data_IF_483038644067
#
_entry.id   IF_483038644067
#
_cell.length_a   1.000
_cell.length_b   1.000
_cell.length_c   1.000
_cell.angle_alpha   90.00
_cell.angle_beta   90.00
_cell.angle_gamma   90.00
#
_symmetry.space_group_name_H-M   'P 1'
#
loop_
_entity.id
_entity.type
_entity.pdbx_description
1 polymer ?
#
# COMPACT_ATOMS: atom_id res chain seq x y z
N UNK A 1 37.25 50.31 61.20
CA UNK A 1 37.43 48.46 60.37
C UNK A 1 35.98 48.53 60.36
N UNK A 2 35.34 48.98 59.25
CA UNK A 2 33.57 47.53 59.10
C UNK A 2 33.90 46.89 57.65
N UNK A 3 33.38 45.94 58.41
CA UNK A 3 33.76 44.59 57.43
C UNK A 3 31.76 44.82 56.95
N UNK A 4 32.06 45.07 55.31
CA UNK A 4 30.90 45.29 54.67
C UNK A 4 30.40 43.66 54.27
N UNK A 5 29.47 43.38 54.77
CA UNK A 5 28.97 42.16 54.46
C UNK A 5 28.12 41.88 53.21
N UNK A 6 28.36 41.82 51.91
CA UNK A 6 27.82 41.80 50.83
C UNK A 6 26.62 40.59 50.73
N UNK A 7 25.14 40.71 51.34
CA UNK A 7 24.39 39.97 51.36
C UNK A 7 23.51 39.99 49.83
N UNK A 8 23.79 39.61 48.86
CA UNK A 8 22.75 39.52 48.09
C UNK A 8 21.58 38.91 48.21
N UNK A 9 21.10 39.66 47.42
CA UNK A 9 19.40 38.68 47.70
C UNK A 9 18.64 37.24 47.04
N UNK A 10 18.66 36.23 47.45
CA UNK A 10 18.71 34.72 46.88
C UNK A 10 16.87 34.90 46.54
N UNK A 11 16.23 36.18 46.17
CA UNK A 11 15.00 36.07 45.92
C UNK A 11 14.70 36.62 44.02
N UNK A 12 15.93 36.55 43.43
CA UNK A 12 16.00 36.65 42.16
C UNK A 12 16.23 35.78 40.77
N UNK A 13 16.74 34.47 41.76
CA UNK A 13 16.22 33.12 41.27
C UNK A 13 15.59 32.36 41.31
N UNK A 14 14.19 32.36 42.14
CA UNK A 14 13.29 31.63 42.41
C UNK A 14 12.36 31.93 40.90
N UNK A 15 12.14 33.59 40.91
CA UNK A 15 11.17 34.16 39.32
C UNK A 15 11.54 33.68 38.41
N UNK A 16 12.86 33.45 37.91
CA UNK A 16 13.74 33.61 36.68
C UNK A 16 13.02 31.68 36.25
N UNK A 17 13.35 30.95 37.15
CA UNK A 17 13.12 29.04 37.11
C UNK A 17 11.91 29.07 37.25
N UNK A 18 11.21 29.75 37.92
CA UNK A 18 9.53 29.87 37.65
C UNK A 18 8.84 30.32 36.74
N UNK A 19 9.17 31.25 35.94
CA UNK A 19 8.69 31.66 34.28
C UNK A 19 9.60 30.79 33.70
N UNK A 20 10.87 30.16 33.73
CA UNK A 20 11.37 29.69 32.57
C UNK A 20 10.26 28.21 32.45
N UNK A 21 10.95 27.79 33.66
CA UNK A 21 10.05 26.63 33.82
C UNK A 21 7.85 26.80 33.33
N UNK A 22 7.30 27.49 33.76
CA UNK A 22 6.19 27.71 33.18
C UNK A 22 5.85 28.16 31.32
N UNK A 23 6.96 28.39 31.08
CA UNK A 23 7.27 28.59 29.85
C UNK A 23 7.29 27.41 28.47
N UNK A 24 8.10 26.59 29.59
CA UNK A 24 8.24 25.25 29.19
C UNK A 24 7.05 23.91 29.05
N UNK A 25 6.09 24.17 30.06
CA UNK A 25 4.96 23.61 30.33
C UNK A 25 4.02 24.34 29.42
N UNK A 26 3.74 25.75 29.14
CA UNK A 26 2.98 26.26 27.89
C UNK A 26 3.55 25.38 26.58
N UNK A 27 4.58 25.59 26.18
CA UNK A 27 5.08 24.54 24.89
C UNK A 27 4.99 23.29 25.08
N UNK A 28 4.76 22.74 26.06
CA UNK A 28 4.49 21.38 25.82
C UNK A 28 2.96 21.10 26.00
N UNK A 29 2.43 21.90 26.70
CA UNK A 29 1.05 22.17 26.38
C UNK A 29 0.59 22.15 24.50
N UNK A 30 0.63 23.09 24.33
CA UNK A 30 0.86 23.30 22.83
C UNK A 30 1.36 22.33 21.83
N UNK A 31 2.31 21.92 22.01
CA UNK A 31 3.02 21.22 21.45
C UNK A 31 1.80 19.54 21.69
N UNK A 32 1.82 18.94 22.58
CA UNK A 32 0.82 18.13 22.88
C UNK A 32 -0.91 18.66 22.39
N UNK A 33 -1.24 19.14 22.23
CA UNK A 33 -2.38 19.74 21.12
C UNK A 33 -2.58 20.07 20.08
N UNK A 34 -1.12 20.83 19.52
CA UNK A 34 -0.57 20.37 18.19
C UNK A 34 -0.41 18.64 17.56
N UNK A 35 -0.23 18.16 18.39
CA UNK A 35 0.30 16.49 18.17
C UNK A 35 -0.99 15.78 18.14
N UNK A 36 -2.27 15.85 19.07
CA UNK A 36 -3.37 15.46 19.38
C UNK A 36 -3.98 16.11 18.09
N UNK A 37 -4.41 17.05 17.83
CA UNK A 37 -4.98 17.82 16.40
C UNK A 37 -4.23 16.59 14.84
N UNK A 38 -3.29 16.72 14.69
CA UNK A 38 -2.74 15.88 14.31
C UNK A 38 -2.87 14.63 13.81
N UNK A 39 -3.04 13.83 14.87
CA UNK A 39 -3.29 12.50 14.73
C UNK A 39 -4.57 12.12 14.50
N UNK A 40 -5.44 13.32 14.83
CA UNK A 40 -7.36 13.05 14.75
C UNK A 40 -7.37 13.19 13.20
N UNK A 41 -6.28 14.26 12.71
CA UNK A 41 -6.48 14.62 10.92
C UNK A 41 -6.27 13.10 10.38
N UNK A 42 -4.95 12.43 11.17
CA UNK A 42 -4.40 11.20 10.70
C UNK A 42 -5.53 10.35 10.16
N UNK A 43 -6.40 9.65 11.58
CA UNK A 43 -6.95 8.30 12.34
C UNK A 43 -8.50 8.89 11.08
N UNK A 44 -8.69 10.60 10.75
CA UNK A 44 -10.00 10.70 10.09
C UNK A 44 -9.59 9.96 8.75
N UNK A 45 -8.27 9.69 8.42
CA UNK A 45 -8.37 9.08 7.22
C UNK A 45 -8.08 7.88 6.99
N UNK A 46 -6.83 7.53 7.69
CA UNK A 46 -6.43 6.11 8.60
C UNK A 46 -7.47 5.26 8.93
N UNK A 47 -8.30 5.35 9.50
CA UNK A 47 -9.58 4.55 9.87
C UNK A 47 -10.54 3.93 8.59
N UNK A 48 -10.64 4.62 7.71
CA UNK A 48 -11.92 4.15 6.98
C UNK A 48 -10.88 3.94 5.83
N UNK A 49 -9.80 3.59 5.68
CA UNK A 49 -8.41 3.24 5.08
C UNK A 49 -8.08 1.98 5.50
N UNK A 50 -7.93 1.68 6.52
CA UNK A 50 -7.92 0.28 7.34
C UNK A 50 -9.13 -0.47 7.06
N UNK A 51 -10.41 0.21 7.10
CA UNK A 51 -11.18 -0.84 7.16
C UNK A 51 -11.56 -1.28 5.92
N UNK A 52 -11.40 -0.05 4.45
CA UNK A 52 -11.37 -0.72 3.13
C UNK A 52 -10.66 -2.14 2.63
N UNK A 53 -9.55 -1.89 3.45
CA UNK A 53 -7.91 -3.01 3.03
C UNK A 53 -8.62 -4.22 3.92
N UNK A 54 -9.01 -4.11 5.02
CA UNK A 54 -9.23 -5.11 6.00
C UNK A 54 -10.50 -6.09 5.12
N UNK A 55 -11.41 -5.28 4.45
CA UNK A 55 -12.83 -5.47 3.77
C UNK A 55 -12.30 -5.96 2.57
N UNK A 56 -11.36 -5.63 1.63
CA UNK A 56 -11.07 -6.42 0.12
C UNK A 56 -10.03 -7.39 0.32
N UNK A 57 -9.28 -7.59 1.68
CA UNK A 57 -7.99 -8.93 2.02
C UNK A 57 -9.34 -9.64 2.48
N UNK A 58 -10.33 -9.54 3.22
CA UNK A 58 -11.18 -10.44 3.63
C UNK A 58 -11.99 -11.15 2.45
N UNK A 59 -12.18 -10.39 1.18
CA UNK A 59 -12.96 -11.18 -0.21
C UNK A 59 -12.31 -12.50 -0.30
N UNK A 60 -10.98 -12.24 -0.32
CA UNK A 60 -10.09 -13.88 -0.83
C UNK A 60 -10.13 -14.83 0.28
N UNK A 61 -9.89 -14.58 1.91
CA UNK A 61 -10.07 -15.15 2.62
C UNK A 61 -11.24 -16.05 3.03
N UNK A 62 -12.44 -15.34 2.73
CA UNK A 62 -13.75 -15.68 2.28
C UNK A 62 -13.90 -16.94 1.33
N UNK A 63 -13.66 -16.14 0.19
CA UNK A 63 -13.47 -17.19 -0.63
C UNK A 63 -12.74 -18.47 -0.52
N UNK A 64 -11.72 -18.60 0.11
CA UNK A 64 -11.08 -19.88 0.06
C UNK A 64 -11.34 -20.49 1.42
N UNK A 65 -12.10 -19.94 2.59
CA UNK A 65 -12.71 -20.38 3.60
C UNK A 65 -13.84 -21.72 2.52
N UNK A 66 -15.15 -20.82 2.09
CA UNK A 66 -15.54 -21.42 1.12
C UNK A 66 -15.52 -22.58 0.37
N UNK A 67 -14.49 -22.67 -0.36
CA UNK A 67 -13.82 -23.55 -1.26
C UNK A 67 -13.32 -24.78 -0.52
N UNK A 68 -12.89 -24.73 0.91
CA UNK A 68 -12.47 -25.29 1.70
C UNK A 68 -13.54 -26.41 2.85
N UNK A 69 -15.00 -25.89 2.39
CA UNK A 69 -15.88 -26.95 2.43
C UNK A 69 -15.79 -27.55 1.01
N UNK A 70 -15.67 -27.47 0.23
CA UNK A 70 -16.05 -28.20 -1.17
C UNK A 70 -15.35 -29.27 -1.00
N UNK A 71 -13.68 -29.13 -1.26
CA UNK A 71 -12.81 -30.58 -0.83
C UNK A 71 -11.38 -29.91 -0.95
N UNK A 72 -10.34 -30.71 -0.69
CA UNK A 72 -9.20 -30.10 0.13
C UNK A 72 -8.31 -29.78 -1.55
N UNK A 73 -8.87 -29.94 -3.02
CA UNK A 73 -8.02 -29.81 -4.38
C UNK A 73 -8.49 -28.36 -4.73
N UNK A 74 -9.88 -28.27 -4.26
CA UNK A 74 -10.49 -26.80 -4.40
C UNK A 74 -9.48 -25.72 -3.88
N UNK A 75 -9.52 -26.05 -2.58
CA UNK A 75 -9.13 -24.98 -1.68
C UNK A 75 -7.63 -24.81 -2.14
N UNK A 76 -6.72 -25.87 -2.44
CA UNK A 76 -5.86 -25.93 -2.54
C UNK A 76 -5.39 -25.22 -4.20
N UNK A 77 -6.45 -25.50 -5.24
CA UNK A 77 -6.30 -24.96 -6.56
C UNK A 77 -6.45 -23.17 -5.95
N UNK A 78 -7.73 -22.47 -5.63
CA UNK A 78 -8.22 -21.39 -4.92
C UNK A 78 -6.65 -20.69 -4.45
N UNK A 79 -6.01 -21.80 -3.90
CA UNK A 79 -5.22 -20.86 -2.34
C UNK A 79 -4.23 -20.25 -3.43
N UNK A 80 -3.54 -21.67 -4.03
CA UNK A 80 -2.59 -21.35 -5.02
C UNK A 80 -3.09 -20.10 -6.10
N UNK A 81 -3.51 -20.21 -6.59
CA UNK A 81 -4.32 -18.91 -7.65
C UNK A 81 -4.24 -17.71 -7.34
N UNK A 82 -4.78 -17.51 -6.23
CA UNK A 82 -5.26 -16.28 -5.67
C UNK A 82 -3.81 -15.71 -4.50
N UNK A 83 -3.02 -16.83 -3.97
CA UNK A 83 -1.54 -16.39 -3.14
C UNK A 83 -0.10 -16.13 -4.29
N UNK A 84 -0.28 -17.42 -5.25
CA UNK A 84 0.89 -17.13 -6.16
C UNK A 84 0.73 -16.45 -7.34
N UNK A 85 -0.67 -16.38 -8.25
CA UNK A 85 -0.78 -16.09 -9.48
C UNK A 85 -0.74 -14.38 -9.12
N UNK A 86 -2.30 -14.34 -9.00
CA UNK A 86 -2.74 -13.13 -8.86
C UNK A 86 -2.11 -12.40 -7.65
N UNK A 87 -1.22 -12.66 -6.82
CA UNK A 87 -0.35 -11.48 -5.55
C UNK A 87 0.61 -11.36 -6.59
N UNK A 88 1.20 -11.66 -7.24
CA UNK A 88 2.29 -11.27 -7.80
C UNK A 88 1.57 -9.78 -8.80
N UNK A 89 0.83 -10.21 -9.79
CA UNK A 89 0.51 -9.29 -10.33
C UNK A 89 -0.64 -8.00 -9.29
N UNK A 90 -0.85 -8.21 -8.49
CA UNK A 90 -1.66 -7.41 -7.32
C UNK A 90 -0.86 -6.55 -6.62
N UNK A 91 0.94 -6.85 -6.21
CA UNK A 91 1.73 -6.15 -5.64
C UNK A 91 2.06 -5.26 -6.73
N UNK A 92 2.54 -6.07 -8.00
CA UNK A 92 3.05 -4.89 -9.17
C UNK A 92 2.04 -4.04 -9.22
N UNK A 93 0.67 -3.77 -9.66
CA UNK A 93 -0.07 -2.67 -10.21
C UNK A 93 -0.15 -1.93 -8.91
N UNK A 94 -0.44 -2.42 -8.08
CA UNK A 94 -0.83 -1.52 -6.55
C UNK A 94 0.84 -1.10 -6.46
N UNK A 95 2.18 -1.42 -6.84
CA UNK A 95 3.24 0.02 -6.95
C UNK A 95 2.73 0.81 -7.96
N UNK A 96 2.14 0.36 -9.44
CA UNK A 96 2.08 1.24 -10.50
C UNK A 96 1.31 2.24 -9.65
N UNK A 97 0.18 2.34 -9.07
CA UNK A 97 -1.36 2.45 -8.75
C UNK A 97 -0.20 3.59 -7.68
N UNK A 98 0.73 3.48 -6.76
CA UNK A 98 1.53 4.21 -5.61
C UNK A 98 1.71 5.80 -6.53
N UNK A 99 2.16 5.96 -7.67
CA UNK A 99 2.71 6.89 -8.40
C UNK A 99 1.61 8.02 -8.34
N UNK A 100 -0.09 7.21 -8.59
CA UNK A 100 -0.97 8.25 -9.06
C UNK A 100 -1.30 9.14 -7.29
N UNK A 101 -1.07 8.29 -6.40
CA UNK A 101 -1.68 8.69 -5.13
C UNK A 101 -0.28 10.10 -4.61
N UNK A 102 0.99 10.16 -4.74
CA UNK A 102 1.43 11.66 -4.70
C UNK A 102 1.26 12.47 -5.81
N UNK A 103 1.01 12.11 -7.36
CA UNK A 103 0.83 13.56 -8.02
C UNK A 103 -0.32 13.99 -7.52
N UNK A 104 -1.84 12.77 -7.22
CA UNK A 104 -2.48 13.73 -6.72
C UNK A 104 -2.69 14.25 -5.73
N UNK A 105 -1.66 13.92 -4.73
CA UNK A 105 -1.83 14.22 -3.22
C UNK A 105 -1.15 15.55 -3.46
N UNK A 106 -0.15 15.74 -4.27
CA UNK A 106 0.29 16.95 -4.60
C UNK A 106 -0.52 18.14 -5.32
N UNK A 107 -1.22 17.92 -6.48
CA UNK A 107 -2.12 18.25 -7.49
C UNK A 107 -2.79 19.06 -6.11
N UNK A 108 -4.08 18.42 -5.91
CA UNK A 108 -4.83 18.57 -4.51
C UNK A 108 -4.50 19.79 -3.62
N UNK A 109 -3.16 19.32 -3.03
CA UNK A 109 -2.49 20.39 -1.94
C UNK A 109 -2.32 21.76 -2.80
N UNK A 110 -1.61 21.80 -4.33
CA UNK A 110 -1.56 23.13 -4.93
C UNK A 110 -2.91 23.54 -5.99
N UNK A 111 -4.19 23.48 -5.49
CA UNK A 111 -5.44 23.51 -5.45
C UNK A 111 -5.46 23.16 -7.19
N UNK A 112 -4.81 22.60 -7.89
CA UNK A 112 -5.21 22.41 -9.18
C UNK A 112 -6.14 21.13 -9.55
N UNK A 113 -6.96 21.63 -8.88
CA UNK A 113 -8.01 20.12 -9.19
C UNK A 113 -8.50 19.22 -10.69
N UNK A 114 -7.95 20.13 -11.02
CA UNK A 114 -8.66 19.66 -13.11
C UNK A 114 -7.10 18.95 -13.28
N UNK A 115 -5.97 18.82 -13.01
CA UNK A 115 -5.46 17.67 -12.78
C UNK A 115 -5.36 16.55 -12.17
N UNK A 116 -6.42 16.62 -11.30
CA UNK A 116 -6.50 14.76 -10.90
C UNK A 116 -7.01 13.94 -11.74
N UNK A 117 -8.28 14.87 -12.35
CA UNK A 117 -8.72 14.09 -13.15
C UNK A 117 -7.81 13.13 -14.56
N UNK A 118 -7.02 14.29 -14.92
CA UNK A 118 -6.09 13.86 -16.39
C UNK A 118 -5.17 12.55 -15.49
N UNK A 119 -4.52 12.89 -14.24
CA UNK A 119 -3.36 11.47 -13.73
C UNK A 119 -4.50 10.46 -13.62
N UNK A 120 -6.06 10.38 -13.18
CA UNK A 120 -6.37 9.41 -12.92
C UNK A 120 -6.77 8.07 -14.29
N UNK A 121 -6.81 9.24 -15.14
CA UNK A 121 -7.04 8.63 -16.45
C UNK A 121 -5.49 8.23 -17.05
N UNK A 122 -4.62 9.04 -16.98
CA UNK A 122 -2.85 8.62 -17.18
C UNK A 122 -2.68 7.39 -16.32
N UNK A 123 -3.76 7.05 -15.13
CA UNK A 123 -3.04 5.83 -14.31
C UNK A 123 -3.71 4.76 -15.37
N UNK A 124 -5.34 5.02 -15.70
CA UNK A 124 -5.68 3.82 -16.45
C UNK A 124 -5.05 3.25 -17.25
N UNK A 125 -4.39 4.39 -18.13
CA UNK A 125 -3.73 3.59 -19.61
C UNK A 125 -2.64 3.41 -18.92
N UNK A 126 -1.27 3.54 -18.53
CA UNK A 126 -0.33 3.28 -18.16
C UNK A 126 -1.02 1.83 -16.81
N UNK A 127 -1.73 1.38 -15.86
CA UNK A 127 -2.02 0.60 -15.34
C UNK A 127 -2.20 -0.99 -16.17
N UNK A 128 -3.41 -0.17 -17.22
CA UNK A 128 -3.86 -0.88 -18.15
C UNK A 128 -2.49 -1.84 -18.92
N UNK A 129 -2.06 -0.94 -19.68
CA UNK A 129 -0.31 -1.65 -20.47
C UNK A 129 0.35 -2.72 -19.29
N UNK A 130 0.47 -2.40 -18.14
CA UNK A 130 0.97 -3.24 -17.50
C UNK A 130 0.09 -4.31 -17.24
N UNK A 131 -1.21 -4.55 -16.87
CA UNK A 131 -1.85 -5.47 -16.86
C UNK A 131 -2.04 -6.23 -18.02
N UNK A 132 -2.30 -5.91 -18.93
CA UNK A 132 -2.10 -6.75 -20.43
C UNK A 132 -0.54 -7.17 -20.45
N UNK A 133 0.66 -7.07 -19.84
CA UNK A 133 1.74 -7.48 -20.48
C UNK A 133 1.65 -8.33 -19.09
N UNK A 134 1.01 -8.45 -17.86
CA UNK A 134 1.09 -9.54 -16.69
C UNK A 134 0.01 -10.90 -17.09
N UNK A 135 -1.04 -10.37 -18.22
CA UNK A 135 -1.76 -11.15 -18.66
C UNK A 135 -1.32 -13.25 -18.94
N UNK A 136 -0.37 -12.75 -19.62
CA UNK A 136 0.75 -14.25 -19.80
C UNK A 136 0.71 -15.10 -18.58
N UNK A 137 0.99 -14.73 -17.35
CA UNK A 137 1.26 -15.34 -15.88
C UNK A 137 -0.62 -15.91 -15.77
N UNK A 138 -1.72 -15.50 -16.01
CA UNK A 138 -2.87 -16.26 -15.58
C UNK A 138 -2.71 -17.32 -17.08
N UNK A 139 -3.01 -16.85 -17.89
CA UNK A 139 -2.86 -17.47 -19.49
C UNK A 139 -2.03 -19.04 -19.21
N UNK A 140 -0.91 -19.01 -19.17
CA UNK A 140 0.45 -19.83 -18.92
C UNK A 140 0.74 -20.55 -17.28
N UNK A 141 -0.46 -20.08 -16.54
CA UNK A 141 -0.34 -20.19 -14.94
C UNK A 141 -0.47 -21.91 -14.71
N UNK A 142 -0.92 -22.92 -15.54
CA UNK A 142 -0.69 -24.41 -15.23
C UNK A 142 0.44 -24.94 -16.04
N UNK A 143 1.16 -24.59 -16.74
CA UNK A 143 2.88 -24.94 -17.28
C UNK A 143 3.54 -24.05 -15.92
N UNK A 144 3.56 -23.21 -15.65
CA UNK A 144 4.05 -22.16 -14.42
C UNK A 144 4.21 -23.12 -13.46
N UNK A 145 3.10 -23.61 -12.77
CA UNK A 145 2.70 -24.00 -11.72
C UNK A 145 3.45 -25.88 -11.55
N UNK A 146 3.29 -26.54 -12.66
CA UNK A 146 4.05 -27.85 -12.98
C UNK A 146 5.47 -27.21 -12.72
N UNK A 147 6.00 -26.25 -13.58
CA UNK A 147 7.23 -26.13 -13.44
C UNK A 147 8.06 -25.85 -11.71
N UNK A 148 6.63 -25.53 -11.37
CA UNK A 148 7.37 -25.14 -9.91
C UNK A 148 7.15 -26.09 -8.93
N UNK A 149 6.63 -27.27 -9.23
CA UNK A 149 6.74 -28.56 -8.98
C UNK A 149 5.35 -28.93 -7.94
N UNK A 150 4.58 -28.26 -8.37
CA UNK A 150 3.02 -28.63 -7.93
C UNK A 150 2.05 -29.78 -8.62
N UNK A 151 1.85 -30.75 -7.47
CA UNK A 151 0.85 -31.52 -8.24
C UNK A 151 0.06 -31.26 -9.67
N UNK A 152 0.50 -32.29 -10.81
CA UNK A 152 -0.46 -32.15 -11.79
C UNK A 152 -1.26 -31.67 -11.37
N UNK A 153 -2.79 -32.51 -10.55
CA UNK A 153 -4.04 -32.18 -10.38
C UNK A 153 -4.28 -30.86 -9.72
N UNK A 154 -3.81 -30.22 -8.81
CA UNK A 154 -3.76 -29.22 -8.14
C UNK A 154 -3.26 -27.90 -9.46
N UNK A 155 -2.32 -28.39 -10.26
CA UNK A 155 -1.74 -27.13 -11.16
C UNK A 155 -2.56 -26.78 -12.40
N UNK A 156 -3.51 -28.15 -12.72
CA UNK A 156 -4.47 -27.96 -14.00
C UNK A 156 -5.51 -27.55 -13.39
N UNK A 157 -6.43 -27.54 -11.67
CA UNK A 157 -7.45 -26.89 -11.67
C UNK A 157 -6.87 -25.28 -11.47
N UNK A 158 -5.59 -25.38 -10.60
CA UNK A 158 -5.13 -23.56 -10.46
C UNK A 158 -5.19 -23.01 -11.38
N UNK A 159 -4.59 -23.24 -12.89
CA UNK A 159 -4.41 -22.76 -13.95
C UNK A 159 -5.80 -22.33 -14.17
N UNK A 160 -7.02 -23.34 -14.66
CA UNK A 160 -8.22 -23.09 -14.69
C UNK A 160 -8.73 -22.18 -13.94
N UNK A 161 -8.78 -22.09 -12.48
CA UNK A 161 -9.22 -20.88 -11.21
C UNK A 161 -8.24 -19.39 -11.91
N UNK A 162 -7.06 -19.82 -12.31
CA UNK A 162 -5.91 -18.76 -12.54
C UNK A 162 -7.01 -17.64 -14.09
N UNK A 163 -7.18 -18.62 -14.87
CA UNK A 163 -7.85 -17.60 -15.95
C UNK A 163 -9.55 -17.30 -15.81
N UNK A 164 -10.06 -17.78 -14.76
CA UNK A 164 -11.70 -16.96 -14.54
C UNK A 164 -11.34 -16.18 -13.52
N UNK A 165 -9.81 -15.59 -13.00
CA UNK A 165 -9.57 -14.48 -12.38
C UNK A 165 -9.18 -13.43 -13.15
N UNK A 166 -8.74 -13.47 -14.47
CA UNK A 166 -8.55 -12.35 -15.24
C UNK A 166 -9.24 -11.03 -15.48
N UNK A 167 -10.74 -11.32 -14.79
CA UNK A 167 -11.51 -9.71 -14.92
C UNK A 167 -11.35 -9.76 -13.45
N UNK A 168 -11.12 -10.38 -12.10
CA UNK A 168 -9.94 -9.76 -11.38
C UNK A 168 -9.15 -8.65 -11.19
N UNK A 169 -8.10 -9.75 -12.01
CA UNK A 169 -6.84 -9.09 -12.75
C UNK A 169 -7.51 -7.48 -13.33
N UNK A 170 -8.20 -7.49 -14.25
CA UNK A 170 -8.46 -6.13 -14.94
C UNK A 170 -9.28 -5.43 -14.25
N UNK A 171 -10.11 -5.68 -12.89
CA UNK A 171 -10.50 -4.87 -12.17
C UNK A 171 -9.99 -3.87 -11.24
N UNK A 172 -8.41 -4.29 -10.95
CA UNK A 172 -7.02 -3.55 -10.42
C UNK A 172 -6.88 -2.63 -10.71
N UNK A 173 -6.66 -2.42 -12.06
CA UNK A 173 -6.48 -1.06 -12.88
C UNK A 173 -7.38 0.11 -12.84
N UNK A 174 -8.39 -0.01 -12.13
CA UNK A 174 -9.37 0.64 -11.78
C UNK A 174 -9.81 1.24 -10.40
N UNK A 175 -9.82 -0.11 -9.55
CA UNK A 175 -9.42 0.07 -8.45
C UNK A 175 -8.61 0.76 -7.58
N UNK A 176 -7.40 0.36 -8.17
CA UNK A 176 -6.27 1.02 -7.37
C UNK A 176 -6.05 2.63 -7.67
N UNK A 177 -6.31 2.90 -8.96
CA UNK A 177 -6.38 4.23 -9.42
C UNK A 177 -7.75 4.95 -8.69
N UNK A 178 -8.81 4.51 -8.77
CA UNK A 178 -9.46 5.15 -8.09
C UNK A 178 -9.43 5.67 -6.37
N UNK A 179 -9.06 4.37 -6.11
CA UNK A 179 -9.03 4.45 -4.62
C UNK A 179 -7.60 5.63 -4.23
N UNK A 180 -6.13 5.87 -4.84
CA UNK A 180 -5.51 6.48 -5.20
C UNK A 180 -6.48 7.95 -5.12
N UNK A 181 -6.78 7.84 -6.42
CA UNK A 181 -7.66 9.81 -6.57
C UNK A 181 -8.34 10.08 -5.67
N UNK A 182 -9.23 9.12 -4.77
CA UNK A 182 -9.84 9.48 -3.79
C UNK A 182 -9.27 9.86 -2.50
N UNK A 183 -8.43 8.91 -2.28
CA UNK A 183 -7.50 8.92 -1.01
C UNK A 183 -6.22 10.51 -0.93
N UNK A 184 -5.88 10.87 -1.86
CA UNK A 184 -5.62 12.09 -2.65
C UNK A 184 -6.55 13.30 -2.40
N UNK A 185 -7.90 13.37 -2.58
CA UNK A 185 -8.82 14.16 -2.12
C UNK A 185 -9.16 14.15 -0.09
N UNK A 186 -8.63 13.48 0.49
CA UNK A 186 -9.67 13.07 1.61
C UNK A 186 -11.00 12.53 1.34
N UNK A 187 -11.23 11.62 0.14
CA UNK A 187 -12.28 11.14 0.63
C UNK A 187 -12.17 10.14 0.78
N UNK A 188 -11.53 9.07 1.93
CA UNK A 188 -11.55 8.30 2.49
C UNK A 188 -12.89 7.16 3.19
N UNK A 189 -13.63 7.79 3.21
CA UNK A 189 -14.86 7.77 4.04
C UNK A 189 -15.79 6.75 3.45
N UNK A 190 -15.53 7.20 1.89
CA UNK A 190 -16.17 6.89 0.92
C UNK A 190 -15.84 5.26 0.50
N UNK A 191 -14.17 5.17 -0.07
CA UNK A 191 -13.81 4.05 -0.21
C UNK A 191 -14.05 2.71 0.53
N UNK A 192 -14.07 3.38 2.58
CA UNK A 192 -14.46 2.40 3.16
C UNK A 192 -16.05 1.47 3.20
N UNK A 193 -16.92 2.62 3.18
CA UNK A 193 -18.36 2.10 2.55
C UNK A 193 -18.33 1.46 1.65
N UNK A 194 -18.08 2.01 -0.21
CA UNK A 194 -17.90 0.73 -0.79
C UNK A 194 -17.13 -0.26 -0.39
N UNK A 195 -15.85 -0.34 -0.13
CA UNK A 195 -15.56 -1.82 0.24
C UNK A 195 -16.06 -2.28 1.38
N UNK A 196 -17.07 -1.87 2.29
CA UNK A 196 -17.93 -2.78 3.25
C UNK A 196 -18.97 -3.29 2.85
N UNK A 197 -19.63 -2.50 1.69
CA UNK A 197 -20.60 -3.01 0.63
C UNK A 197 -20.43 -4.41 0.11
N UNK A 198 -19.15 -4.25 -0.88
CA UNK A 198 -18.89 -5.17 -1.69
C UNK A 198 -18.18 -6.52 -0.60
N UNK A 199 -18.18 -6.19 0.62
CA UNK A 199 -17.44 -7.63 1.29
C UNK A 199 -18.60 -7.88 1.91
N UNK A 200 -19.91 -7.02 2.28
CA UNK A 200 -21.80 -7.78 2.55
C UNK A 200 -21.86 -8.53 1.49
N UNK A 201 -21.89 -8.12 0.39
CA UNK A 201 -22.33 -8.75 -0.93
C UNK A 201 -21.84 -10.07 -1.20
N UNK A 202 -20.47 -10.04 -0.65
CA UNK A 202 -19.82 -10.93 -1.18
C UNK A 202 -19.62 -12.49 -0.18
N UNK A 203 -20.22 -11.78 1.11
CA UNK A 203 -20.17 -12.54 1.87
C UNK A 203 -21.97 -13.28 1.57
N UNK A 204 -22.66 -12.53 1.54
CA UNK A 204 -24.03 -12.97 0.53
C UNK A 204 -24.21 -13.93 -0.52
N UNK A 205 -23.67 -13.54 -0.88
CA UNK A 205 -23.16 -14.30 -2.22
C UNK A 205 -22.73 -15.61 -2.45
N UNK A 206 -21.82 -15.97 -1.27
CA UNK A 206 -20.90 -16.98 -1.46
C UNK A 206 -21.88 -17.68 -0.15
N UNK A 207 -22.55 -17.38 0.69
CA UNK A 207 -23.84 -18.00 1.42
C UNK A 207 -24.25 -18.39 0.86
N UNK A 208 -25.32 -17.94 -0.25
CA UNK A 208 -26.63 -18.31 -0.99
C UNK A 208 -26.01 -18.96 -2.00
N UNK A 209 -24.77 -19.49 -2.74
CA UNK A 209 -24.41 -20.06 -3.45
C UNK A 209 -23.99 -21.68 -3.25
N UNK A 210 -23.16 -21.70 -1.63
CA UNK A 210 -23.20 -22.62 -0.93
C UNK A 210 -24.68 -23.56 -0.48
N UNK A 211 -25.49 -22.46 -0.37
CA UNK A 211 -26.43 -23.26 0.40
C UNK A 211 -27.91 -23.64 -0.78
N UNK A 212 -27.47 -22.80 -2.12
CA UNK A 212 -28.69 -23.83 -2.98
C UNK A 212 -27.85 -24.35 -4.22
N UNK A 213 -26.95 -23.80 -4.45
CA UNK A 213 -25.53 -24.39 -5.90
C UNK A 213 -24.62 -24.92 -5.15
N UNK A 214 -24.32 -26.24 -5.99
CA UNK A 214 -23.03 -26.71 -5.96
C UNK A 214 -22.29 -26.48 -6.85
N UNK A 215 -21.66 -24.93 -6.40
CA UNK A 215 -20.35 -24.08 -7.40
C UNK A 215 -19.44 -24.83 -7.12
N UNK A 216 -18.64 -24.96 -8.07
CA UNK A 216 -17.15 -25.26 -7.89
C UNK A 216 -16.60 -24.45 -7.83
N UNK A 217 -15.33 -24.73 -7.46
CA UNK A 217 -14.10 -23.52 -7.59
C UNK A 217 -14.19 -22.86 -8.49
N UNK A 218 -14.25 -23.21 -9.72
CA UNK A 218 -15.28 -21.67 -10.52
C UNK A 218 -15.64 -20.90 -9.73
N UNK A 219 -17.03 -21.00 -9.64
CA UNK A 219 -17.96 -20.49 -9.38
C UNK A 219 -17.44 -19.59 -8.40
N UNK A 220 -16.62 -20.12 -7.37
CA UNK A 220 -15.96 -19.32 -6.08
C UNK A 220 -15.17 -17.88 -6.72
N UNK A 221 -14.39 -18.08 -7.99
CA UNK A 221 -13.45 -17.78 -8.28
C UNK A 221 -14.54 -16.20 -9.08
N UNK A 222 -15.77 -16.69 -9.87
CA UNK A 222 -16.69 -15.65 -10.59
C UNK A 222 -17.16 -14.88 -9.25
N UNK A 223 -17.40 -15.40 -7.86
CA UNK A 223 -18.31 -14.07 -6.90
C UNK A 223 -16.67 -13.65 -6.11
N UNK A 224 -15.58 -13.74 -6.41
CA UNK A 224 -14.78 -13.00 -6.06
C UNK A 224 -14.62 -11.62 -6.90
N UNK A 225 -14.88 -12.19 -8.92
CA UNK A 225 -14.59 -11.40 -9.35
C UNK A 225 -15.50 -10.46 -9.42
N UNK A 226 -16.86 -10.25 -9.57
CA UNK A 226 -17.58 -9.83 -9.49
C UNK A 226 -17.73 -8.44 -8.10
N UNK A 227 -17.47 -9.07 -6.76
CA UNK A 227 -17.35 -8.30 -5.65
C UNK A 227 -16.20 -7.36 -6.02
N UNK A 228 -14.92 -7.46 -6.46
CA UNK A 228 -13.96 -6.54 -7.02
C UNK A 228 -14.54 -5.67 -7.86
N UNK A 229 -15.36 -6.19 -8.87
CA UNK A 229 -16.33 -5.34 -9.86
C UNK A 229 -17.30 -4.38 -9.03
N UNK A 230 -18.07 -4.80 -8.09
CA UNK A 230 -19.13 -3.84 -7.42
C UNK A 230 -18.16 -2.61 -6.95
N UNK A 231 -16.87 -3.32 -6.39
CA UNK A 231 -16.20 -1.76 -5.59
C UNK A 231 -15.80 -1.13 -6.60
N UNK A 232 -15.16 -1.77 -7.22
CA UNK A 232 -14.96 -0.79 -8.94
C UNK A 232 -16.03 0.32 -9.29
N UNK A 233 -17.02 -0.31 -9.48
CA UNK A 233 -18.39 0.48 -9.91
C UNK A 233 -19.04 1.78 -9.01
N UNK A 234 -18.91 1.33 -7.60
CA UNK A 234 -19.31 1.80 -6.65
C UNK A 234 -18.13 3.29 -6.56
N UNK A 235 -17.22 3.27 -6.69
CA UNK A 235 -16.22 4.06 -6.61
C UNK A 235 -16.28 4.64 -7.89
N UNK A 236 -16.25 4.47 -8.82
CA UNK A 236 -16.32 4.87 -10.55
C UNK A 236 -18.21 5.90 -10.47
N UNK A 237 -18.70 5.67 -10.24
CA UNK A 237 -20.44 6.35 -9.89
C UNK A 237 -20.36 7.49 -8.76
N UNK A 238 -19.70 6.97 -7.52
CA UNK A 238 -19.43 8.27 -7.00
C UNK A 238 -18.41 9.16 -7.52
N UNK A 239 -17.29 9.33 -8.03
CA UNK A 239 -16.87 9.86 -8.84
C UNK A 239 -17.17 10.67 -9.89
N UNK A 240 -17.96 10.12 -10.67
CA UNK A 240 -18.91 10.65 -11.75
C UNK A 240 -20.10 11.39 -11.38
N UNK A 241 -20.91 10.68 -10.76
CA UNK A 241 -22.24 10.81 -10.18
C UNK A 241 -22.05 12.76 -9.21
N UNK A 242 -20.86 13.01 -9.12
CA UNK A 242 -20.87 14.19 -8.26
C UNK A 242 -20.57 14.33 -7.59
N UNK A 243 -19.94 13.12 -6.84
CA UNK A 243 -19.03 13.25 -5.62
C UNK A 243 -17.40 13.82 -5.64
N UNK A 244 -16.78 13.92 -7.05
CA UNK A 244 -15.77 14.81 -7.66
C UNK A 244 -15.94 15.68 -8.53
N UNK A 245 -16.42 16.61 -8.39
CA UNK A 245 -17.31 17.79 -9.39
C UNK A 245 -16.43 19.11 -9.66
N UNK A 246 -15.00 18.66 -8.84
CA UNK A 246 -13.79 20.06 -9.23
C UNK A 246 -12.74 18.92 -9.41
N UNK A 247 -12.98 18.15 -9.79
CA UNK A 247 -11.76 16.99 -9.88
C UNK A 247 -11.62 15.97 -11.23
N UNK A 248 -13.24 15.94 -11.39
CA UNK A 248 -13.54 15.21 -12.75
C UNK A 248 -14.32 15.63 -13.64
N UNK A 249 -13.72 16.14 -14.96
CA UNK A 249 -14.44 16.97 -15.77
C UNK A 249 -15.24 16.47 -16.91
N UNK A 250 -14.54 14.53 -16.61
CA UNK A 250 -15.13 13.79 -17.87
C UNK A 250 -13.77 13.22 -18.65
N UNK A 251 -13.67 12.68 -19.68
CA UNK A 251 -12.69 12.02 -20.28
C UNK A 251 -11.84 13.22 -21.05
N UNK A 252 -10.58 13.29 -20.98
CA UNK A 252 -9.73 14.37 -21.48
C UNK A 252 -8.66 13.41 -22.27
N UNK A 253 -8.38 13.90 -23.62
CA UNK A 253 -7.18 13.18 -24.74
C UNK A 253 -6.03 14.00 -23.84
N UNK A 254 -5.82 15.19 -22.97
CA UNK A 254 -4.69 15.54 -22.35
C UNK A 254 -3.93 14.14 -21.41
N UNK A 255 -5.46 12.87 -21.57
CA UNK A 255 -4.47 11.55 -20.52
C UNK A 255 -3.25 11.16 -20.91
N UNK A 256 -3.18 11.16 -22.18
CA UNK A 256 -2.20 10.45 -23.38
C UNK A 256 -1.07 11.18 -23.35
N UNK A 257 -1.10 12.41 -22.81
CA UNK A 257 0.16 13.05 -22.70
C UNK A 257 1.15 13.06 -21.75
N UNK A 258 2.34 12.95 -21.70
CA UNK A 258 2.97 12.76 -20.58
C UNK A 258 2.96 11.37 -19.99
N UNK A 259 2.78 10.72 -20.57
CA UNK A 259 2.29 9.05 -20.06
C UNK A 259 4.23 8.43 -19.71
N UNK A 260 5.02 9.07 -20.51
CA UNK A 260 6.29 8.63 -19.94
C UNK A 260 6.80 8.93 -18.26
N UNK A 261 6.74 9.61 -18.36
CA UNK A 261 7.53 10.77 -16.72
C UNK A 261 6.07 9.99 -15.94
N UNK A 262 4.64 9.43 -16.16
CA UNK A 262 4.11 9.07 -15.07
C UNK A 262 4.49 7.41 -14.93
N UNK A 263 4.73 6.57 -16.20
CA UNK A 263 5.26 5.44 -15.97
C UNK A 263 6.56 5.08 -15.91
N UNK A 264 7.86 6.08 -15.50
CA UNK A 264 9.26 6.05 -15.51
C UNK A 264 8.43 6.02 -13.72
N UNK A 265 7.75 6.64 -12.87
CA UNK A 265 7.63 6.91 -11.79
C UNK A 265 6.66 5.83 -11.04
N UNK A 266 5.85 5.37 -12.35
CA UNK A 266 4.78 4.04 -11.85
C UNK A 266 5.90 2.56 -11.61
N UNK A 267 6.93 2.51 -12.60
CA UNK A 267 7.55 1.80 -12.68
C UNK A 267 8.59 1.40 -11.36
N UNK A 268 9.06 2.53 -10.85
CA UNK A 268 10.12 3.00 -9.74
C UNK A 268 9.17 2.42 -8.33
N UNK A 269 8.19 2.39 -8.10
CA UNK A 269 7.30 2.36 -7.49
C UNK A 269 6.83 0.88 -7.15
N UNK A 270 6.41 0.31 -8.28
CA UNK A 270 6.56 -1.34 -8.61
C UNK A 270 7.20 -2.08 -8.07
N UNK A 271 8.75 -1.73 -8.39
CA UNK A 271 10.17 -2.58 -8.38
C UNK A 271 9.89 -2.19 -6.70
N UNK A 272 9.59 -1.07 -6.19
CA UNK A 272 9.70 -1.12 -4.48
C UNK A 272 8.82 -1.99 -3.65
N UNK A 273 7.88 -1.99 -4.37
CA UNK A 273 6.49 -3.00 -4.14
C UNK A 273 6.76 -4.29 -4.02
N UNK A 274 6.74 -4.93 -5.72
CA UNK A 274 7.55 -6.44 -5.94
C UNK A 274 8.78 -6.46 -4.67
N UNK A 275 9.78 -5.82 -4.53
CA UNK A 275 11.05 -6.57 -3.80
C UNK A 275 10.64 -6.65 -2.12
N UNK A 276 9.42 -5.89 -1.77
CA UNK A 276 8.89 -6.14 -0.71
C UNK A 276 8.17 -7.54 -0.83
N UNK A 277 7.19 -7.74 -1.65
CA UNK A 277 6.31 -8.95 -1.44
C UNK A 277 7.02 -10.11 -2.03
N UNK A 278 8.01 -9.83 -2.88
CA UNK A 278 8.67 -11.19 -2.63
C UNK A 278 9.87 -11.75 -1.78
N UNK A 279 10.16 -10.82 -1.05
CA UNK A 279 10.96 -10.97 0.08
C UNK A 279 10.09 -12.03 1.34
N UNK A 280 9.22 -11.96 1.72
CA UNK A 280 8.28 -13.20 2.29
C UNK A 280 8.07 -14.57 1.21
N UNK A 281 8.16 -14.33 0.37
CA UNK A 281 7.69 -15.27 -0.70
C UNK A 281 9.62 -15.96 -0.71
N UNK A 282 10.68 -15.36 -0.48
CA UNK A 282 11.88 -16.08 -0.41
C UNK A 282 12.01 -16.87 0.52
N UNK A 283 11.22 -16.19 1.41
CA UNK A 283 11.74 -17.03 3.24
C UNK A 283 11.03 -18.31 2.91
N UNK A 284 9.41 -18.42 2.47
CA UNK A 284 8.91 -19.84 2.51
C UNK A 284 9.88 -20.57 1.68
N UNK A 285 10.13 -20.17 0.29
CA UNK A 285 10.97 -21.08 -0.65
C UNK A 285 12.37 -21.46 0.03
N UNK A 286 13.00 -20.54 1.13
CA UNK A 286 14.17 -20.99 1.97
C UNK A 286 14.38 -22.17 2.69
N UNK A 287 12.55 -21.72 3.36
CA UNK A 287 12.25 -22.60 4.86
C UNK A 287 12.05 -24.43 4.13
N UNK A 288 11.32 -24.52 2.60
CA UNK A 288 11.66 -25.85 2.17
C UNK A 288 12.65 -26.43 1.45
N UNK A 289 13.98 -25.03 1.22
CA UNK A 289 15.10 -25.39 0.13
C UNK A 289 15.64 -26.51 1.48
N UNK A 290 15.42 -25.85 2.79
CA UNK A 290 16.58 -26.45 3.87
C UNK A 290 16.02 -27.47 4.48
N UNK A 291 15.42 -28.24 4.12
CA UNK A 291 15.11 -29.72 5.03
C UNK A 291 13.95 -29.64 5.89
N UNK A 292 13.54 -28.56 6.26
CA UNK A 292 12.38 -28.50 7.35
C UNK A 292 11.55 -29.20 7.05
N UNK A 293 10.59 -29.78 8.41
CA UNK A 293 9.69 -30.50 8.47
C UNK A 293 7.98 -29.85 7.60
N UNK A 294 7.52 -30.49 6.83
CA UNK A 294 6.00 -30.25 6.78
C UNK A 294 5.03 -29.20 7.43
N UNK A 295 5.40 -30.04 8.89
CA UNK A 295 4.37 -29.24 10.03
C UNK A 295 4.83 -27.88 10.04
N UNK A 296 6.56 -27.45 10.16
CA UNK A 296 7.63 -25.91 10.34
C UNK A 296 7.25 -25.05 8.89
N UNK A 297 6.73 -26.42 7.84
CA UNK A 297 6.55 -25.26 6.53
C UNK A 297 4.87 -24.37 6.84
N UNK A 298 4.00 -25.42 7.36
CA UNK A 298 2.82 -24.87 7.39
C UNK A 298 2.30 -23.96 8.73
N UNK A 299 3.31 -24.46 9.82
CA UNK A 299 3.44 -23.09 10.99
C UNK A 299 3.69 -21.70 10.23
N UNK A 300 4.71 -22.10 9.22
CA UNK A 300 5.42 -20.39 8.49
C UNK A 300 3.97 -20.29 7.97
N UNK A 301 3.67 -20.59 7.09
CA UNK A 301 2.01 -19.99 6.24
C UNK A 301 1.42 -19.72 6.95
N UNK A 302 0.54 -20.63 7.93
CA UNK A 302 -0.06 -19.48 8.85
C UNK A 302 0.19 -18.39 9.13
N UNK A 303 1.48 -18.24 10.07
CA UNK A 303 1.87 -17.01 10.16
C UNK A 303 1.87 -16.00 9.38
N UNK A 304 2.37 -16.66 8.02
CA UNK A 304 2.33 -15.31 7.09
C UNK A 304 1.31 -14.88 6.36
N UNK A 305 -0.24 -15.80 6.82
CA UNK A 305 -1.44 -15.54 6.76
C UNK A 305 -1.78 -14.88 7.84
N UNK A 306 -1.56 -14.72 9.08
CA UNK A 306 -1.84 -13.51 9.96
C UNK A 306 -1.04 -12.59 9.93
N UNK A 307 -0.11 -12.37 9.47
CA UNK A 307 0.92 -11.52 8.94
C UNK A 307 0.03 -10.17 8.16
N UNK A 308 -0.33 -10.94 7.03
CA UNK A 308 -1.15 -10.79 5.81
C UNK A 308 -2.44 -9.66 6.59
N UNK A 309 -2.87 -10.01 7.66
CA UNK A 309 -4.51 -9.54 8.28
C UNK A 309 -3.39 -8.44 9.02
N UNK A 310 -2.46 -8.26 9.80
CA UNK A 310 -2.05 -7.30 10.73
C UNK A 310 -1.02 -6.10 9.43
N UNK A 311 -0.66 -6.74 8.61
CA UNK A 311 -0.29 -5.21 7.47
C UNK A 311 -1.14 -4.61 7.14
N UNK A 312 -2.21 -5.05 7.09
CA UNK A 312 -3.36 -3.83 6.73
C UNK A 312 -3.54 -2.88 7.57
N UNK A 313 -2.98 -2.70 8.40
CA UNK A 313 -3.73 -1.67 9.81
C UNK A 313 -2.32 -0.87 9.75
N UNK A 314 -0.74 -1.04 9.16
CA UNK A 314 0.38 -0.27 9.32
C UNK A 314 -0.01 0.50 7.42
N UNK A 315 -0.26 -0.24 6.39
CA UNK A 315 -0.98 0.21 5.17
C UNK A 315 -1.66 1.35 5.05
N UNK A 316 -2.80 0.94 6.11
CA UNK A 316 -3.63 2.08 6.34
C UNK A 316 -3.41 3.30 6.29
N UNK A 317 -2.20 3.21 7.57
CA UNK A 317 -1.54 4.61 8.32
C UNK A 317 -0.66 5.08 7.32
N UNK A 318 0.00 3.83 6.60
CA UNK A 318 0.88 4.77 5.51
C UNK A 318 0.34 5.28 4.19
N UNK A 319 -0.73 4.71 3.90
CA UNK A 319 -1.88 5.41 3.31
C UNK A 319 -2.25 6.96 3.44
N UNK A 320 -2.72 7.33 4.70
CA UNK A 320 -3.00 8.55 5.15
C UNK A 320 -2.18 9.34 5.34
N UNK A 321 -0.80 8.79 5.89
CA UNK A 321 0.49 9.83 6.26
C UNK A 321 1.11 10.04 4.95
N UNK A 322 1.36 9.20 3.89
CA UNK A 322 1.67 9.38 2.40
C UNK A 322 0.55 10.69 1.70
N UNK A 323 -0.73 10.64 1.94
CA UNK A 323 -1.42 11.32 0.98
C UNK A 323 -1.13 12.85 2.19
N UNK A 324 -1.32 12.88 3.45
CA UNK A 324 -0.98 14.08 4.16
C UNK A 324 0.11 14.95 3.66
N UNK A 325 0.84 14.38 3.44
CA UNK A 325 2.79 14.62 3.31
C UNK A 325 2.43 15.25 1.58
N UNK A 326 1.86 14.50 0.48
CA UNK A 326 1.62 14.95 -0.85
C UNK A 326 1.12 16.08 -0.94
N UNK A 327 -0.22 16.34 0.01
CA UNK A 327 -0.97 17.63 0.11
C UNK A 327 -0.32 18.75 0.64
N UNK A 328 0.41 18.44 1.98
CA UNK A 328 1.21 19.57 2.15
C UNK A 328 2.39 19.74 1.21
N UNK A 329 3.67 18.90 1.00
CA UNK A 329 4.24 19.18 -0.69
C UNK A 329 3.51 20.12 -1.15
N UNK A 330 2.88 19.42 -1.89
CA UNK A 330 1.69 20.29 -3.09
C UNK A 330 1.18 21.67 -2.66
N UNK A 331 1.15 21.97 -1.27
CA UNK A 331 0.51 23.45 -1.11
C UNK A 331 1.61 24.08 -0.66
N UNK A 332 3.04 23.67 -1.09
CA UNK A 332 4.69 24.05 -0.61
C UNK A 332 4.78 24.57 0.89
N UNK A 333 4.23 23.28 1.94
CA UNK A 333 4.29 24.05 3.07
C UNK A 333 5.67 23.15 3.76
N UNK A 334 6.65 23.74 3.39
CA UNK A 334 7.33 22.78 4.72
C UNK A 334 7.65 21.98 5.73
N UNK A 335 6.93 22.62 6.32
CA UNK A 335 6.94 22.28 7.75
C UNK A 335 5.68 21.55 8.37
N UNK A 336 4.93 21.14 7.70
CA UNK A 336 3.97 19.98 7.30
C UNK A 336 4.78 18.55 6.77
N UNK A 337 5.95 18.59 6.40
CA UNK A 337 6.66 17.73 5.45
C UNK A 337 7.51 16.66 6.16
N UNK A 338 6.87 15.81 7.02
CA UNK A 338 8.20 14.88 7.29
C UNK A 338 8.73 13.94 6.79
N UNK A 339 7.68 13.26 5.94
CA UNK A 339 7.29 12.02 6.17
C UNK A 339 6.98 11.51 4.02
N UNK A 340 7.30 11.98 2.92
CA UNK A 340 6.44 11.77 1.59
C UNK A 340 6.96 12.15 0.47
N UNK A 341 8.16 12.72 0.51
CA UNK A 341 8.58 12.79 -0.81
C UNK A 341 9.42 11.46 -1.62
N UNK A 342 8.59 11.41 -2.94
CA UNK A 342 8.68 10.31 -3.74
C UNK A 342 10.32 9.85 -4.00
N UNK A 343 10.37 9.08 -2.93
CA UNK A 343 11.98 8.63 -3.34
C UNK A 343 11.92 7.12 -3.52
N UNK A 344 10.94 6.64 -4.11
CA UNK A 344 10.26 5.30 -4.35
C UNK A 344 12.17 4.01 -4.74
N UNK A 345 12.38 4.77 -5.36
CA UNK A 345 14.01 4.42 -5.78
C UNK A 345 15.06 4.02 -4.95
N UNK A 346 14.94 5.48 -4.32
CA UNK A 346 15.76 5.28 -3.36
C UNK A 346 15.18 3.83 -1.80
N UNK A 347 14.20 3.90 -1.84
CA UNK A 347 13.72 3.44 -0.76
C UNK A 347 13.32 1.50 -1.39
N UNK A 348 13.55 1.23 -2.89
CA UNK A 348 13.51 0.18 -3.34
C UNK A 348 15.05 -0.12 -2.88
N UNK A 349 16.17 0.66 -3.20
CA UNK A 349 17.56 -0.08 -2.99
C UNK A 349 17.58 -0.47 -1.54
N UNK A 350 17.12 0.54 -0.49
CA UNK A 350 17.22 0.13 0.85
C UNK A 350 16.76 -0.88 1.04
N UNK A 351 15.34 -1.43 0.38
CA UNK A 351 14.72 -2.74 0.46
C UNK A 351 15.34 -4.02 0.40
N UNK A 352 16.24 -3.86 -1.32
CA UNK A 352 17.09 -4.62 -1.56
C UNK A 352 18.28 -4.84 -0.79
N UNK A 353 19.00 -3.93 -0.55
CA UNK A 353 20.17 -4.42 0.61
C UNK A 353 19.59 -4.61 1.90
N UNK A 354 18.54 -4.45 2.50
CA UNK A 354 17.85 -4.77 3.92
C UNK A 354 17.65 -5.98 3.92
N UNK A 355 16.65 -6.10 3.24
CA UNK A 355 16.10 -7.92 2.76
C UNK A 355 16.94 -8.81 2.61
N UNK A 356 17.61 -8.63 1.01
CA UNK A 356 17.76 -9.77 0.52
C UNK A 356 19.61 -9.79 0.42
N UNK A 357 20.27 -8.36 1.34
CA UNK A 357 21.46 -8.44 1.42
C UNK A 357 21.71 -9.02 3.09
N UNK A 358 20.96 -8.21 4.05
CA UNK A 358 20.87 -8.76 5.15
C UNK A 358 19.73 -9.30 5.94
N UNK A 359 18.92 -9.29 5.88
CA UNK A 359 17.57 -10.20 6.36
C UNK A 359 17.83 -11.69 6.12
N UNK A 360 17.74 -11.98 4.47
CA UNK A 360 18.30 -13.61 4.15
C UNK A 360 18.66 -14.63 4.56
N UNK A 361 19.98 -13.79 4.50
CA UNK A 361 21.06 -14.10 4.86
C UNK A 361 21.82 -14.69 6.55
N UNK A 362 20.93 -13.71 7.08
CA UNK A 362 21.03 -13.86 8.78
C UNK A 362 20.00 -15.02 8.80
N UNK A 363 18.82 -14.86 8.49
CA UNK A 363 17.66 -15.91 8.72
C UNK A 363 18.20 -16.98 8.08
N UNK A 364 19.16 -17.81 7.01
CA UNK A 364 20.04 -18.80 7.06
C UNK A 364 20.98 -18.87 7.93
N UNK A 365 21.79 -18.12 8.44
CA UNK A 365 22.85 -18.29 9.19
C UNK A 365 22.24 -18.70 10.65
N UNK A 366 21.10 -17.98 10.99
CA UNK A 366 20.84 -18.14 12.28
C UNK A 366 19.98 -19.86 12.36
N UNK A 367 19.82 -20.47 11.20
CA UNK A 367 18.67 -21.62 11.02
C UNK A 367 19.82 -22.57 10.67
N UNK A 368 20.66 -22.64 10.47
CA UNK A 368 21.74 -23.60 9.59
C UNK A 368 22.91 -23.46 10.87
N UNK A 369 23.36 -22.71 10.67
CA UNK A 369 24.73 -22.67 12.22
C UNK A 369 24.46 -22.23 13.45
N UNK A 370 23.24 -21.67 13.91
CA UNK A 370 22.79 -21.70 15.39
C UNK A 370 21.78 -22.96 15.81
N UNK A 371 21.34 -23.53 14.76
CA UNK A 371 20.24 -24.66 14.71
C UNK A 371 18.76 -24.49 15.11
N UNK A 372 18.56 -22.91 15.13
CA UNK A 372 17.23 -22.30 15.27
C UNK A 372 16.27 -22.71 14.10
N UNK A 373 15.98 -23.25 13.39
CA UNK A 373 15.01 -23.92 12.65
C UNK A 373 14.62 -22.28 11.97
N UNK A 374 13.13 -22.39 11.64
CA UNK A 374 12.16 -21.31 10.98
C UNK A 374 12.17 -20.51 12.46
N UNK A 375 12.67 -20.38 13.34
CA UNK A 375 12.76 -19.36 14.40
C UNK A 375 13.58 -18.39 13.82
N UNK A 376 15.08 -19.12 13.34
CA UNK A 376 16.31 -18.12 12.57
C UNK A 376 15.36 -17.67 11.74
N UNK A 377 14.92 -18.33 10.71
CA UNK A 377 14.82 -17.51 9.49
C UNK A 377 13.86 -15.97 9.98
N UNK A 378 13.02 -16.00 10.72
CA UNK A 378 11.52 -15.28 11.42
C UNK A 378 12.87 -13.88 12.04
N UNK A 379 13.71 -14.28 12.71
CA UNK A 379 14.58 -13.55 13.53
C UNK A 379 15.33 -12.88 11.92
N UNK A 380 15.86 -13.42 10.89
CA UNK A 380 16.73 -13.06 10.13
C UNK A 380 15.89 -12.18 9.27
N UNK A 381 14.30 -11.74 9.14
CA UNK A 381 13.58 -11.32 8.26
C UNK A 381 13.23 -10.04 9.23
N UNK A 382 12.79 -10.05 10.65
CA UNK A 382 12.47 -9.59 11.56
C UNK A 382 14.04 -8.10 11.58
N UNK A 383 15.17 -8.77 11.54
CA UNK A 383 16.40 -8.12 11.25
C UNK A 383 16.63 -7.50 10.05
N UNK A 384 16.05 -7.87 9.01
CA UNK A 384 16.01 -6.69 7.50
C UNK A 384 14.95 -5.68 7.38
N UNK A 385 13.70 -6.31 8.01
CA UNK A 385 12.93 -5.10 8.43
C UNK A 385 13.27 -4.10 9.92
N UNK A 386 14.16 -4.11 10.44
CA UNK A 386 14.47 -3.14 11.38
C UNK A 386 15.47 -2.58 10.43
N UNK A 387 16.57 -2.91 10.07
CA UNK A 387 17.72 -2.26 9.37
C UNK A 387 17.37 -1.05 7.91
N UNK A 388 16.05 -1.74 7.55
CA UNK A 388 15.27 -1.31 6.75
C UNK A 388 14.95 0.07 7.62
N UNK A 389 13.96 0.23 8.86
CA UNK A 389 13.62 0.81 9.42
C UNK A 389 14.41 2.04 9.61
N UNK A 390 15.66 1.43 10.38
CA UNK A 390 16.51 2.58 10.55
C UNK A 390 17.26 3.66 9.69
N UNK A 391 17.59 2.66 8.61
CA UNK A 391 18.02 3.32 7.53
C UNK A 391 16.94 4.50 6.86
N UNK A 392 15.95 4.16 6.55
CA UNK A 392 15.24 5.30 5.90
C UNK A 392 14.54 6.58 7.00
N UNK A 393 14.63 6.39 8.38
CA UNK A 393 14.64 6.89 9.38
C UNK A 393 15.99 8.24 9.42
N UNK A 394 16.96 7.47 9.13
CA UNK A 394 18.58 8.35 9.14
C UNK A 394 18.18 8.70 8.00
N UNK A 395 18.10 8.73 6.48
CA UNK A 395 17.99 9.29 5.56
C UNK A 395 16.66 10.53 5.46
N UNK A 396 15.24 10.11 6.45
CA UNK A 396 13.80 10.91 6.51
C UNK A 396 14.63 12.04 7.38
N UNK A 397 15.33 12.17 8.44
CA UNK A 397 15.73 12.57 9.33
C UNK A 397 17.29 14.11 8.28
N UNK A 398 17.83 13.44 8.03
CA UNK A 398 18.90 14.48 7.32
C UNK A 398 18.24 15.22 5.95
N UNK A 399 17.10 14.53 5.60
CA UNK A 399 16.27 15.22 4.19
C UNK A 399 16.36 16.67 4.27
N UNK A 400 16.59 17.81 3.07
CA UNK A 400 15.94 18.84 3.33
C UNK A 400 15.02 19.21 2.69
N UNK A 401 13.56 19.44 3.94
CA UNK A 401 12.29 19.34 3.51
C UNK A 401 11.92 20.64 2.82
N UNK A 402 12.41 21.54 3.11
CA UNK A 402 12.41 23.06 2.21
C UNK A 402 12.78 22.91 1.29
N UNK A 403 13.87 22.50 0.58
CA UNK A 403 13.77 22.01 -1.05
C UNK A 403 12.74 21.39 -1.40
N UNK A 404 12.85 20.03 -0.97
CA UNK A 404 11.65 18.99 -1.83
C UNK A 404 10.12 19.55 -2.06
N UNK A 405 10.31 20.52 -0.64
CA UNK A 405 8.55 21.23 -1.02
C UNK A 405 8.88 22.29 -1.80
N UNK A 406 9.56 22.95 -2.06
CA UNK A 406 9.71 23.59 -3.29
C UNK A 406 9.64 23.08 -4.43
N UNK A 407 10.64 22.01 -4.77
CA UNK A 407 10.64 21.51 -6.10
C UNK A 407 9.30 20.59 -6.51
N UNK A 408 8.53 20.10 -5.34
CA UNK A 408 7.30 19.37 -5.80
C UNK A 408 6.47 20.62 -6.39
N UNK A 409 6.03 21.54 -5.67
CA UNK A 409 4.99 22.96 -6.12
C UNK A 409 5.44 23.27 -7.19
N UNK A 410 6.55 23.62 -7.91
CA UNK A 410 7.19 24.34 -9.17
C UNK A 410 6.67 22.79 -10.12
N UNK A 411 7.19 21.89 -9.99
CA UNK A 411 6.59 20.64 -10.61
C UNK A 411 5.03 20.51 -10.95
N UNK A 412 4.45 20.79 -10.00
CA UNK A 412 3.00 20.36 -10.44
C UNK A 412 2.59 21.91 -11.05
N UNK A 413 3.05 22.97 -10.69
CA UNK A 413 2.56 23.97 -11.57
C UNK A 413 3.23 23.57 -12.85
N UNK A 414 4.35 23.85 -13.43
CA UNK A 414 4.82 23.66 -14.33
C UNK A 414 3.99 22.72 -15.82
N UNK A 415 4.06 21.38 -15.11
CA UNK A 415 3.05 20.51 -15.72
C UNK A 415 1.36 21.28 -16.03
N UNK A 416 1.01 21.94 -15.09
CA UNK A 416 -0.21 22.83 -15.50
C UNK A 416 -0.20 23.64 -16.45
N UNK A 417 0.71 24.38 -16.44
CA UNK A 417 1.23 25.42 -17.19
C UNK A 417 1.39 24.54 -18.78
N UNK A 418 2.10 23.54 -18.39
CA UNK A 418 2.44 22.85 -19.89
C UNK A 418 1.12 22.25 -20.69
N UNK A 419 0.31 21.40 -19.96
CA UNK A 419 -1.11 21.39 -20.39
C UNK A 419 -1.84 21.83 -20.81
N UNK A 420 -2.42 23.20 -20.42
CA UNK A 420 -2.76 24.54 -20.69
C UNK A 420 -2.55 24.64 -22.05
N UNK A 421 -1.30 25.32 -22.18
CA UNK A 421 -0.59 25.62 -23.37
C UNK A 421 -0.46 24.56 -24.84
N UNK A 422 -0.90 23.46 -24.79
CA UNK A 422 -1.24 22.06 -25.18
C UNK A 422 -2.84 22.16 -26.00
N UNK A 423 -3.85 22.87 -24.73
CA UNK A 423 -4.75 23.02 -25.22
C UNK A 423 -5.18 24.31 -26.70
N UNK A 424 -4.37 25.05 -26.48
CA UNK A 424 -4.35 26.44 -27.09
C UNK A 424 -3.96 26.76 -28.48
N UNK A 425 -3.51 25.26 -28.81
CA UNK A 425 -2.62 24.69 -30.02
C UNK A 425 -3.75 23.89 -30.82
#
# INVERSE_FOLDING_TARGET
MEEHSNKRPLLLSTSEDHQQVSVSEHELVSLVQRTWTEVKKIWKVAGPSIFSRLSLYSLAVITQSFAGHLNDTDLAAISIATTVITSITFGFLLGMASALETLCGQAYGAKQYHMLGIYLQRSWVVLLIGSILLLPLFIFATPILKLTGQPEVVAELAGTVAVWLIPMHMSFVFQFSLVRFLQGQLKTSVIGWVSGLALVIHLLLNWFFAKYYTIGVVGAAIMLDFSWWVSVLGLFLYAVCGGCRESWYGFSMEAFSGLWDFFKLSAASSVMLALESFYYRVLVIVAGSLGNTAVDIDALSICITSYGWEIMIPYGFLAATGVRVANELGAGNAKGVALGCGWQSQVAIVNLGSYYVVGVPLGVILEQFFGLGIKGLWTGMLSGTVVQTLTLAIITIRCQWDKQAKEAYSRVVKQAISDQSSCDT
#
